data_IF_701840213562
#
_entry.id   IF_701840213562
#
_cell.length_a   1.000
_cell.length_b   1.000
_cell.length_c   1.000
_cell.angle_alpha   90.00
_cell.angle_beta   90.00
_cell.angle_gamma   90.00
#
_symmetry.space_group_name_H-M   'P 1'
#
loop_
_entity.id
_entity.type
_entity.pdbx_description
1 polymer ?
#
# COMPACT_ATOMS: atom_id res chain seq x y z
N UNK A 1 -0.32 5.86 15.59
CA UNK A 1 0.60 6.38 14.26
C UNK A 1 1.22 5.22 13.75
N UNK A 2 1.04 5.58 12.12
CA UNK A 2 1.94 4.36 11.43
C UNK A 2 2.93 4.96 11.37
N UNK A 3 4.08 3.76 12.71
CA UNK A 3 5.20 4.40 12.63
C UNK A 3 6.32 3.56 11.72
N UNK A 4 5.59 2.79 10.81
CA UNK A 4 6.36 2.31 9.58
C UNK A 4 6.08 2.52 8.46
N UNK A 5 6.75 2.82 7.26
CA UNK A 5 6.01 3.30 6.09
C UNK A 5 5.22 2.36 5.34
N UNK A 6 5.03 0.86 5.16
CA UNK A 6 4.14 -0.25 5.21
C UNK A 6 2.88 0.21 5.88
N UNK A 7 2.49 0.31 7.31
CA UNK A 7 1.78 0.61 7.89
C UNK A 7 0.63 2.03 6.95
N UNK A 8 1.49 2.72 7.00
CA UNK A 8 0.64 4.33 6.55
C UNK A 8 0.18 3.47 4.91
N UNK A 9 0.87 2.85 4.01
CA UNK A 9 0.01 2.37 2.79
C UNK A 9 -0.83 1.49 3.04
N UNK A 10 -0.92 0.42 4.03
CA UNK A 10 -2.36 -0.48 4.69
C UNK A 10 -3.54 0.59 5.18
N UNK A 11 -3.30 1.53 5.62
CA UNK A 11 -4.28 2.29 6.33
C UNK A 11 -4.69 3.30 5.25
N UNK A 12 -4.25 3.75 4.21
CA UNK A 12 -4.82 4.40 2.88
C UNK A 12 -5.32 3.37 2.29
N UNK A 13 -4.69 2.30 1.89
CA UNK A 13 -5.40 1.16 1.19
C UNK A 13 -6.96 0.87 1.53
N UNK A 14 -6.96 0.30 3.15
CA UNK A 14 -8.33 0.47 3.56
C UNK A 14 -9.56 1.42 4.06
N UNK A 15 -9.00 2.47 3.88
CA UNK A 15 -10.08 4.21 3.65
C UNK A 15 -10.51 3.57 2.16
N UNK A 16 -9.69 3.82 1.26
CA UNK A 16 -9.82 3.31 -0.24
C UNK A 16 -11.06 1.66 -0.50
N UNK A 17 -10.97 1.19 0.29
CA UNK A 17 -11.19 0.19 0.22
C UNK A 17 -12.81 -0.01 0.84
N UNK A 18 -12.83 0.45 1.94
CA UNK A 18 -14.26 1.38 2.15
C UNK A 18 -14.96 2.23 1.82
N UNK A 19 -14.05 3.22 1.33
CA UNK A 19 -14.77 3.96 0.23
C UNK A 19 -15.52 3.45 -0.86
N UNK A 20 -15.14 2.26 -1.25
CA UNK A 20 -15.46 1.52 -2.86
C UNK A 20 -16.22 0.53 -2.40
N UNK A 21 -16.32 0.10 -1.05
CA UNK A 21 -17.60 -0.28 -0.68
C UNK A 21 -18.46 0.24 -0.40
N UNK A 22 -18.36 1.02 0.16
CA UNK A 22 -19.88 2.02 0.83
C UNK A 22 -20.23 2.72 -0.92
N UNK A 23 -19.56 3.01 -1.81
CA UNK A 23 -19.92 3.86 -3.23
C UNK A 23 -21.06 2.21 -3.92
N UNK A 24 -20.63 1.04 -3.50
CA UNK A 24 -21.50 -0.34 -4.00
C UNK A 24 -22.53 -0.95 -2.98
N UNK A 25 -22.42 -0.30 -1.63
CA UNK A 25 -23.83 -0.39 -0.99
C UNK A 25 -24.78 0.58 -1.44
N UNK A 26 -24.28 1.36 -1.27
CA UNK A 26 -25.11 2.55 -1.85
C UNK A 26 -25.74 2.59 -3.32
N UNK A 27 -25.16 1.60 -4.36
CA UNK A 27 -25.51 1.55 -5.57
C UNK A 27 -24.78 2.48 -6.63
N UNK A 28 -24.17 3.26 -6.15
CA UNK A 28 -23.24 4.30 -6.94
C UNK A 28 -22.60 3.62 -8.21
N UNK A 29 -22.41 2.28 -7.70
CA UNK A 29 -20.82 1.76 -8.40
C UNK A 29 -21.72 -0.14 -8.57
N UNK A 30 -21.01 -0.90 -9.49
CA UNK A 30 -21.69 -1.71 -10.29
C UNK A 30 -20.52 -2.50 -9.47
N UNK A 31 -21.15 -4.38 -9.29
CA UNK A 31 -20.26 -4.92 -8.63
C UNK A 31 -18.58 -5.15 -9.21
N UNK A 32 -18.60 -5.54 -10.59
CA UNK A 32 -17.54 -5.42 -11.66
C UNK A 32 -16.31 -4.22 -11.44
N UNK A 33 -17.05 -2.80 -11.35
CA UNK A 33 -16.64 -1.57 -11.09
C UNK A 33 -15.59 -1.85 -10.25
N UNK A 34 -16.40 -2.03 -8.93
CA UNK A 34 -16.08 -2.39 -7.45
C UNK A 34 -14.60 -3.17 -7.35
N UNK A 35 -14.66 -4.50 -8.18
CA UNK A 35 -13.94 -5.34 -8.07
C UNK A 35 -12.53 -4.82 -8.89
N UNK A 36 -12.87 -4.35 -9.95
CA UNK A 36 -11.88 -3.47 -10.69
C UNK A 36 -11.14 -1.73 -9.79
N UNK A 37 -11.76 -1.59 -9.46
CA UNK A 37 -10.95 -0.79 -8.41
C UNK A 37 -10.72 -1.31 -7.27
N UNK A 38 -10.94 -2.32 -6.52
CA UNK A 38 -10.26 -2.93 -5.90
C UNK A 38 -9.03 -4.06 -6.09
N UNK A 39 -9.01 -4.35 -6.85
CA UNK A 39 -7.32 -4.77 -7.58
C UNK A 39 -6.86 -3.82 -8.02
N UNK A 40 -6.61 -2.64 -8.34
CA UNK A 40 -5.83 -1.94 -8.34
C UNK A 40 -5.49 -1.01 -7.23
N UNK A 41 -6.56 -1.17 -5.99
CA UNK A 41 -5.28 -0.86 -4.94
C UNK A 41 -4.89 -1.69 -4.06
N UNK A 42 -4.88 -3.04 -4.63
CA UNK A 42 -4.22 -3.92 -4.22
C UNK A 42 -2.47 -3.93 -4.90
N UNK A 43 -3.05 -3.73 -6.15
CA UNK A 43 -1.57 -3.59 -6.86
C UNK A 43 -0.32 -2.21 -6.35
N UNK A 44 -1.42 -1.24 -6.01
CA UNK A 44 -0.47 0.18 -5.33
C UNK A 44 -0.28 -0.55 -4.27
N UNK A 45 -0.76 -0.84 -2.94
CA UNK A 45 -0.42 -1.36 -2.25
C UNK A 45 0.64 -2.41 -1.89
N UNK A 46 0.91 -3.05 -2.72
CA UNK A 46 1.68 -4.33 -3.18
C UNK A 46 2.94 -3.63 -3.48
N UNK A 47 2.93 -2.38 -4.39
CA UNK A 47 4.26 -1.81 -5.03
C UNK A 47 4.64 -0.71 -3.83
N UNK A 48 3.72 -0.50 -2.85
CA UNK A 48 4.26 0.20 -1.69
C UNK A 48 5.09 -0.62 -0.93
N UNK A 49 4.74 -1.28 -0.23
CA UNK A 49 5.50 -2.65 0.18
C UNK A 49 6.57 -2.93 -0.03
N UNK A 50 6.63 -3.43 -1.19
CA UNK A 50 8.03 -3.82 -2.67
C UNK A 50 8.95 -2.32 -2.14
N UNK A 51 8.64 -1.24 -2.40
CA UNK A 51 8.93 0.21 -2.52
C UNK A 51 9.56 0.24 -0.78
N UNK A 52 9.29 0.00 0.13
CA UNK A 52 9.07 -0.02 1.27
C UNK A 52 10.65 -1.08 1.57
N UNK A 53 10.13 -1.96 1.31
CA UNK A 53 11.06 -3.20 1.68
C UNK A 53 12.40 -3.42 0.80
N UNK A 54 12.70 -2.40 -0.24
CA UNK A 54 13.62 -2.04 -1.25
C UNK A 54 14.82 -0.51 -0.23
N UNK A 55 14.19 0.26 0.77
CA UNK A 55 14.36 0.83 1.09
C UNK A 55 14.41 0.69 2.37
N UNK A 56 14.74 -0.33 3.27
CA UNK A 56 14.97 -0.61 4.24
C UNK A 56 16.33 -1.71 4.08
N UNK A 57 16.54 -2.10 3.12
CA UNK A 57 17.68 -2.95 2.34
C UNK A 57 18.96 -1.90 2.04
N UNK A 58 18.63 -0.48 1.80
CA UNK A 58 19.55 0.63 1.36
C UNK A 58 20.36 0.57 2.30
N UNK A 59 19.29 1.06 3.36
CA UNK A 59 19.74 1.71 5.00
C UNK A 59 20.69 0.62 5.41
N UNK A 60 20.92 -0.30 5.40
CA UNK A 60 21.98 -1.19 6.13
C UNK A 60 23.43 -1.55 5.13
N UNK A 61 23.17 -0.77 3.76
CA UNK A 61 24.65 -0.71 3.27
C UNK A 61 25.78 0.02 3.33
N UNK A 62 25.26 0.87 4.20
CA UNK A 62 26.42 2.58 4.51
C UNK A 62 27.07 2.03 5.85
N UNK A 63 27.24 0.64 6.28
CA UNK A 63 28.13 0.17 7.37
C UNK A 63 28.83 -1.04 7.16
N UNK A 64 29.42 -0.52 5.97
CA UNK A 64 30.38 -1.43 5.64
C UNK A 64 32.01 -0.74 6.11
N UNK A 65 32.67 -1.11 6.71
CA UNK A 65 33.96 -0.53 7.47
C UNK A 65 35.23 -0.05 6.31
N UNK A 66 35.19 0.84 6.87
CA UNK A 66 36.09 1.82 5.92
C UNK A 66 37.88 1.38 6.01
N UNK A 67 38.13 0.64 7.26
CA UNK A 67 39.43 -0.01 7.23
C UNK A 67 39.94 -1.24 6.73
N UNK A 68 40.56 -0.60 5.44
CA UNK A 68 41.36 -1.91 4.59
C UNK A 68 42.44 -1.68 3.78
#
# INVERSE_FOLDING_TARGET
MPDDPSDAAVERFLDRAESALDSYDQGYADADATLATLRTHVDELSASVEESAAADSDDRSDDEDPDA
#
